data_IF_664832061967
#
_entry.id   IF_664832061967
#
_cell.length_a   1.000
_cell.length_b   1.000
_cell.length_c   1.000
_cell.angle_alpha   90.00
_cell.angle_beta   90.00
_cell.angle_gamma   90.00
#
_symmetry.space_group_name_H-M   'P 1'
#
loop_
_entity.id
_entity.type
_entity.pdbx_description
1 polymer ?
#
# COMPACT_ATOMS: atom_id res chain seq x y z
N UNK A 1 -22.29 -85.99 37.04
CA UNK A 1 -22.94 -84.82 37.22
C UNK A 1 -22.24 -83.92 36.32
N UNK A 2 -21.93 -83.46 35.01
CA UNK A 2 -21.29 -83.17 33.51
C UNK A 2 -21.76 -81.51 33.62
N UNK A 3 -21.30 -80.97 33.49
CA UNK A 3 -21.91 -79.57 32.85
C UNK A 3 -20.62 -79.43 31.90
N UNK A 4 -20.99 -79.24 30.51
CA UNK A 4 -20.56 -79.22 29.43
C UNK A 4 -20.57 -77.70 29.03
N UNK A 5 -19.69 -76.95 29.02
CA UNK A 5 -19.16 -75.18 29.14
C UNK A 5 -19.17 -75.42 27.54
N UNK A 6 -20.08 -74.83 26.83
CA UNK A 6 -20.29 -74.34 25.08
C UNK A 6 -19.51 -73.37 25.35
N UNK A 7 -18.37 -72.80 24.59
CA UNK A 7 -17.47 -71.31 24.18
C UNK A 7 -17.93 -71.01 22.65
N UNK A 8 -18.34 -69.97 22.36
CA UNK A 8 -18.93 -69.45 21.25
C UNK A 8 -18.21 -68.44 21.19
N UNK A 9 -17.37 -68.66 19.87
CA UNK A 9 -16.28 -67.39 19.76
C UNK A 9 -17.05 -66.75 18.77
N UNK A 10 -17.46 -65.39 19.11
CA UNK A 10 -18.04 -64.12 18.19
C UNK A 10 -16.86 -63.65 17.76
N UNK A 11 -16.81 -63.95 16.33
CA UNK A 11 -15.77 -62.87 15.38
C UNK A 11 -16.46 -61.48 14.84
N UNK A 12 -15.86 -60.65 15.69
CA UNK A 12 -16.28 -59.55 15.43
C UNK A 12 -15.84 -59.07 13.91
N UNK A 13 -16.39 -59.08 12.56
CA UNK A 13 -15.82 -58.54 11.34
C UNK A 13 -15.08 -57.19 11.54
N UNK A 14 -14.21 -56.30 11.93
CA UNK A 14 -14.05 -54.71 11.62
C UNK A 14 -13.79 -54.45 10.17
N UNK A 15 -15.27 -54.03 9.39
CA UNK A 15 -15.20 -53.71 8.20
C UNK A 15 -14.53 -51.69 7.87
N UNK A 16 -13.37 -52.18 7.72
CA UNK A 16 -12.55 -50.60 7.30
C UNK A 16 -13.02 -50.13 6.45
N UNK A 17 -13.83 -49.11 6.19
CA UNK A 17 -14.44 -48.09 5.06
C UNK A 17 -13.25 -47.36 4.84
N UNK A 18 -12.82 -47.32 4.22
CA UNK A 18 -11.96 -46.29 3.18
C UNK A 18 -13.08 -45.53 2.52
N UNK A 19 -12.94 -44.22 3.26
CA UNK A 19 -13.87 -43.05 3.36
C UNK A 19 -13.11 -41.89 2.31
N UNK A 20 -12.64 -42.45 0.84
CA UNK A 20 -11.95 -41.21 -0.13
C UNK A 20 -12.40 -39.51 0.22
N UNK A 21 -11.42 -38.96 0.40
CA UNK A 21 -11.86 -37.62 0.98
C UNK A 21 -11.39 -36.95 -0.45
N UNK A 22 -12.18 -36.48 -1.28
CA UNK A 22 -12.08 -35.42 -1.90
C UNK A 22 -10.57 -34.56 -1.97
N UNK A 23 -9.19 -34.70 -2.17
CA UNK A 23 -8.95 -33.46 -2.33
C UNK A 23 -9.08 -32.02 -3.04
N UNK A 24 -8.98 -31.45 -1.90
CA UNK A 24 -9.04 -30.20 -2.13
C UNK A 24 -8.04 -29.68 -2.72
N UNK A 25 -8.06 -29.01 -3.99
CA UNK A 25 -7.14 -28.32 -4.39
C UNK A 25 -7.12 -27.24 -3.98
N UNK A 26 -6.55 -26.83 -3.27
CA UNK A 26 -6.79 -25.23 -2.52
C UNK A 26 -5.82 -24.60 -3.87
N UNK A 27 -6.54 -23.93 -5.17
CA UNK A 27 -6.05 -23.40 -5.88
C UNK A 27 -5.54 -22.08 -4.90
N UNK A 28 -4.16 -21.84 -5.13
CA UNK A 28 -2.88 -21.10 -4.41
C UNK A 28 -3.98 -19.76 -5.02
N UNK A 29 -5.10 -18.75 -4.78
CA UNK A 29 -5.05 -17.68 -4.83
C UNK A 29 -3.60 -16.65 -4.72
N UNK A 30 -3.49 -16.41 -6.24
CA UNK A 30 -1.96 -15.71 -6.59
C UNK A 30 -2.50 -14.16 -5.81
N UNK A 31 -2.37 -14.12 -4.74
CA UNK A 31 -2.90 -12.72 -4.28
C UNK A 31 -1.84 -11.77 -5.15
N UNK A 32 -2.07 -10.62 -5.88
CA UNK A 32 -0.64 -9.95 -5.81
C UNK A 32 -0.55 -9.32 -5.13
N UNK A 33 0.57 -9.44 -5.08
CA UNK A 33 1.24 -8.99 -3.50
C UNK A 33 1.72 -6.91 -4.00
N UNK A 34 0.82 -6.44 -2.58
CA UNK A 34 0.63 -5.46 -2.28
C UNK A 34 1.92 -4.30 -2.68
N UNK A 35 1.36 -3.17 -3.82
CA UNK A 35 2.78 -2.74 -3.83
C UNK A 35 3.54 -1.81 -2.69
N UNK A 36 4.88 -1.47 -2.32
CA UNK A 36 5.47 -0.76 -1.38
C UNK A 36 4.93 0.59 -1.97
N UNK A 37 4.64 0.99 -2.99
CA UNK A 37 4.49 2.30 -3.13
C UNK A 37 3.00 2.80 -2.15
N UNK A 38 2.21 1.55 -2.35
CA UNK A 38 1.12 2.05 -1.36
C UNK A 38 1.65 2.47 0.69
N UNK A 39 2.72 2.02 0.89
CA UNK A 39 3.09 2.37 1.88
C UNK A 39 3.26 3.49 2.06
N UNK A 40 4.56 4.48 0.69
CA UNK A 40 4.86 5.37 0.80
C UNK A 40 3.97 6.29 0.42
N UNK A 41 3.00 6.10 -0.09
CA UNK A 41 1.79 7.23 0.13
C UNK A 41 0.70 7.06 1.07
N UNK A 42 1.22 6.11 2.07
CA UNK A 42 0.60 6.37 3.80
C UNK A 42 1.55 7.42 4.10
N UNK A 43 2.98 7.19 4.37
CA UNK A 43 3.79 7.64 4.94
C UNK A 43 3.81 9.88 4.25
N UNK A 44 3.36 9.47 2.72
CA UNK A 44 3.47 10.84 2.26
C UNK A 44 1.97 11.29 2.95
N UNK A 45 0.95 10.99 2.73
CA UNK A 45 -0.57 11.43 3.68
C UNK A 45 -0.18 11.48 4.88
N UNK A 46 0.59 11.35 5.99
CA UNK A 46 1.14 11.63 7.09
C UNK A 46 1.93 12.56 7.05
N UNK A 47 2.51 12.34 6.45
CA UNK A 47 3.36 14.01 6.49
C UNK A 47 2.53 14.99 6.06
N UNK A 48 1.81 15.30 5.19
CA UNK A 48 1.09 16.42 4.59
C UNK A 48 0.04 16.67 6.26
N UNK A 49 -0.63 15.29 6.99
CA UNK A 49 -1.44 15.80 8.12
C UNK A 49 -0.11 16.59 9.37
N UNK A 50 0.88 16.14 9.54
CA UNK A 50 1.73 16.94 10.06
C UNK A 50 2.19 18.18 10.05
N UNK A 51 2.40 18.13 8.48
CA UNK A 51 2.53 19.71 8.24
C UNK A 51 1.59 21.14 8.17
N UNK A 52 0.46 20.21 7.87
CA UNK A 52 -1.06 20.93 8.22
C UNK A 52 -0.74 21.45 10.25
N UNK A 53 -0.67 20.46 11.00
CA UNK A 53 -0.65 20.51 12.37
C UNK A 53 0.27 21.96 12.95
N UNK A 54 1.39 21.79 12.17
CA UNK A 54 2.56 22.64 11.97
C UNK A 54 2.73 24.11 11.68
N UNK A 55 1.89 24.19 10.32
CA UNK A 55 1.29 25.40 10.04
C UNK A 55 0.58 26.25 11.16
N UNK A 56 -0.55 25.28 11.78
CA UNK A 56 -1.22 26.15 12.61
C UNK A 56 -0.33 26.52 14.02
N UNK A 57 0.67 26.07 14.42
CA UNK A 57 1.45 26.17 15.55
C UNK A 57 2.86 27.19 15.15
N UNK A 58 2.74 27.50 14.10
CA UNK A 58 3.85 28.22 12.92
C UNK A 58 5.21 27.60 13.44
N UNK A 59 5.57 26.47 13.57
CA UNK A 59 6.62 25.67 13.94
C UNK A 59 7.23 24.85 12.53
N UNK A 60 7.82 26.33 12.07
CA UNK A 60 8.59 26.36 10.38
C UNK A 60 9.94 25.76 10.31
N UNK A 61 10.77 24.91 11.57
CA UNK A 61 11.55 23.96 11.39
C UNK A 61 10.67 22.46 11.43
N UNK A 62 9.90 21.92 11.83
CA UNK A 62 9.48 21.13 11.69
C UNK A 62 8.90 20.95 10.17
N UNK A 63 8.15 21.91 9.80
CA UNK A 63 7.81 22.41 8.03
C UNK A 63 8.83 21.84 7.29
N UNK A 64 9.83 22.74 7.57
CA UNK A 64 11.42 22.45 6.72
C UNK A 64 11.39 20.33 6.54
N UNK A 65 11.48 20.03 7.87
CA UNK A 65 11.96 18.71 7.89
C UNK A 65 11.20 17.60 7.41
N UNK A 66 9.80 18.16 7.04
CA UNK A 66 8.88 17.33 6.94
C UNK A 66 8.47 17.29 5.28
N UNK A 67 8.74 18.41 4.35
CA UNK A 67 8.32 18.86 3.47
C UNK A 67 10.11 18.55 2.82
N UNK A 68 11.16 18.71 3.00
CA UNK A 68 12.22 17.49 2.46
C UNK A 68 11.87 16.59 2.62
N UNK A 69 11.20 15.48 3.72
CA UNK A 69 11.18 14.05 3.91
C UNK A 69 9.91 14.08 2.36
N UNK A 70 9.49 14.58 1.69
CA UNK A 70 8.01 14.68 0.73
C UNK A 70 8.43 14.74 -0.42
N UNK A 71 9.51 15.79 -0.33
CA UNK A 71 10.62 15.74 -1.99
C UNK A 71 11.50 15.11 -2.11
N UNK A 72 11.53 14.51 -1.11
CA UNK A 72 13.13 13.37 -0.85
C UNK A 72 12.25 11.98 -0.48
N UNK A 73 11.24 11.63 -0.99
CA UNK A 73 10.10 10.34 -0.82
C UNK A 73 11.17 9.44 -1.35
N UNK A 74 10.87 8.30 -0.71
CA UNK A 74 11.69 6.55 -1.34
C UNK A 74 10.74 6.57 -2.76
N UNK A 75 11.44 6.09 -3.65
CA UNK A 75 10.63 5.33 -4.91
C UNK A 75 10.82 3.61 -4.45
N UNK A 76 9.80 3.08 -5.32
CA UNK A 76 9.38 1.84 -5.16
C UNK A 76 10.80 1.04 -5.54
N UNK A 77 10.88 -0.20 -5.55
CA UNK A 77 11.69 -1.31 -5.97
C UNK A 77 11.51 -1.21 -7.53
N UNK A 78 13.13 -1.61 -7.87
CA UNK A 78 13.11 -1.59 -9.31
C UNK A 78 12.15 -2.69 -9.96
N UNK A 79 11.77 -3.93 -9.41
CA UNK A 79 10.79 -5.09 -10.04
C UNK A 79 9.01 -4.71 -9.84
N UNK A 80 8.95 -3.72 -8.83
CA UNK A 80 7.52 -3.23 -8.72
C UNK A 80 7.77 -1.96 -9.57
N UNK A 81 8.57 -0.87 -10.04
CA UNK A 81 8.41 -0.03 -10.84
C UNK A 81 8.35 -0.20 -12.27
N UNK A 82 8.83 -1.50 -13.00
CA UNK A 82 8.81 -2.59 -13.50
C UNK A 82 6.81 -2.55 -13.50
N UNK A 83 6.44 -3.44 -12.48
CA UNK A 83 4.98 -3.75 -12.77
C UNK A 83 3.94 -2.22 -13.05
N UNK A 84 4.87 -1.40 -12.48
CA UNK A 84 3.68 0.03 -12.22
C UNK A 84 4.16 0.42 -13.82
N UNK A 85 4.55 0.92 -14.37
CA UNK A 85 5.26 1.29 -16.11
C UNK A 85 4.40 0.51 -16.79
N UNK A 86 4.37 -1.15 -16.72
CA UNK A 86 4.06 -1.95 -17.57
C UNK A 86 2.26 -1.86 -17.41
N UNK A 87 1.91 -1.81 -16.16
CA UNK A 87 0.43 -1.34 -16.08
C UNK A 87 -0.15 -0.07 -16.50
N UNK A 88 0.98 1.41 -16.09
CA UNK A 88 0.27 2.24 -17.19
C UNK A 88 0.83 2.55 -18.07
N UNK A 89 1.44 1.98 -18.95
CA UNK A 89 1.89 1.66 -20.05
C UNK A 89 1.92 3.28 -21.00
N UNK A 90 1.33 3.78 -21.87
CA UNK A 90 1.41 5.24 -22.55
C UNK A 90 1.61 6.16 -21.40
N UNK A 91 0.93 5.99 -20.68
CA UNK A 91 1.00 7.22 -19.36
C UNK A 91 2.18 7.62 -18.42
N UNK A 92 3.25 6.50 -18.94
CA UNK A 92 3.99 6.66 -17.94
C UNK A 92 5.16 7.91 -18.11
N UNK A 93 4.78 8.82 -19.29
CA UNK A 93 5.51 10.31 -19.00
C UNK A 93 4.52 10.73 -17.97
N UNK A 94 3.44 10.74 -18.17
CA UNK A 94 2.59 11.86 -17.55
C UNK A 94 2.71 11.45 -15.84
N UNK A 95 2.27 10.16 -15.66
CA UNK A 95 3.11 9.97 -14.03
C UNK A 95 4.07 10.40 -13.52
N UNK A 96 5.16 10.13 -14.09
CA UNK A 96 6.59 10.60 -14.10
C UNK A 96 6.57 12.09 -13.80
N UNK A 97 5.52 12.87 -14.65
CA UNK A 97 5.66 14.38 -14.43
C UNK A 97 5.07 14.48 -13.47
N UNK A 98 3.82 14.05 -12.80
CA UNK A 98 3.09 14.43 -11.13
C UNK A 98 4.28 14.19 -10.38
N UNK A 99 4.51 13.12 -10.21
CA UNK A 99 6.18 12.66 -9.56
C UNK A 99 7.04 13.52 -9.32
N UNK A 100 7.76 14.48 -10.51
CA UNK A 100 8.32 15.33 -10.30
C UNK A 100 7.79 16.56 -9.71
N UNK A 101 6.44 17.23 -10.23
CA UNK A 101 5.83 17.96 -9.49
C UNK A 101 5.94 18.05 -7.91
N UNK A 102 5.50 16.91 -7.64
CA UNK A 102 5.59 16.24 -6.77
C UNK A 102 6.47 17.23 -5.35
N UNK A 103 8.03 16.50 -6.20
CA UNK A 103 8.99 16.90 -5.82
C UNK A 103 9.29 18.46 -5.47
N UNK A 104 8.95 18.90 -6.65
CA UNK A 104 9.28 20.62 -6.59
C UNK A 104 8.77 21.23 -5.55
N UNK A 105 7.03 20.77 -5.45
CA UNK A 105 6.33 21.49 -4.33
C UNK A 105 6.44 21.27 -3.15
N UNK A 106 7.03 20.00 -2.86
CA UNK A 106 8.04 19.74 -1.76
C UNK A 106 9.30 20.48 -1.49
N UNK A 107 9.76 21.09 -2.42
CA UNK A 107 11.64 21.91 -2.13
C UNK A 107 10.67 23.43 -2.09
N UNK A 108 9.66 23.61 -2.78
CA UNK A 108 9.01 24.57 -2.39
C UNK A 108 8.75 25.50 -1.11
N UNK A 109 7.58 24.21 -0.93
CA UNK A 109 7.37 24.79 0.16
C UNK A 109 8.38 23.96 1.71
N UNK A 110 9.78 23.68 1.71
CA UNK A 110 11.11 23.49 2.28
C UNK A 110 11.21 25.35 2.37
N UNK A 111 11.63 25.80 0.95
CA UNK A 111 12.32 26.73 0.68
C UNK A 111 11.53 27.89 1.47
N UNK A 112 9.67 27.94 1.12
CA UNK A 112 9.16 29.30 2.24
C UNK A 112 9.39 28.77 3.69
N UNK A 113 9.21 27.94 4.43
CA UNK A 113 9.34 27.48 6.10
C UNK A 113 10.62 27.58 6.21
N UNK A 114 11.90 27.53 5.67
CA UNK A 114 12.87 28.60 6.16
C UNK A 114 13.40 29.60 6.42
N UNK A 115 12.44 30.84 5.16
CA UNK A 115 12.28 31.94 5.47
C UNK A 115 11.34 32.33 6.31
N UNK A 116 10.36 31.76 6.75
CA UNK A 116 9.41 31.72 8.02
C UNK A 116 8.49 32.27 7.22
N UNK A 117 8.23 32.93 6.01
CA UNK A 117 6.97 33.36 5.63
C UNK A 117 6.09 32.89 5.46
N UNK A 118 5.29 32.72 6.39
CA UNK A 118 3.62 32.66 6.52
C UNK A 118 2.70 32.75 5.37
N UNK A 119 2.61 33.85 4.39
CA UNK A 119 2.12 33.50 3.86
C UNK A 119 2.52 32.50 2.16
N UNK A 120 3.96 32.71 2.36
CA UNK A 120 4.65 31.72 1.23
C UNK A 120 4.39 30.30 1.57
N UNK A 121 4.21 30.18 2.51
CA UNK A 121 4.49 28.43 3.71
C UNK A 121 2.78 27.96 2.93
N UNK A 122 1.67 28.72 3.26
CA UNK A 122 0.56 28.65 3.25
C UNK A 122 0.20 28.28 1.51
N UNK A 123 0.62 29.22 1.08
CA UNK A 123 0.78 29.26 -0.81
C UNK A 123 1.46 27.93 -0.99
N UNK A 124 2.55 27.49 -0.67
CA UNK A 124 3.34 26.42 -1.16
C UNK A 124 3.08 25.35 -0.54
N UNK A 125 1.89 25.14 0.33
CA UNK A 125 1.24 23.78 1.20
C UNK A 125 -0.24 23.48 0.01
N UNK A 126 -0.66 24.74 -0.35
CA UNK A 126 -2.06 24.23 -1.13
C UNK A 126 -1.41 23.67 -2.60
N UNK A 127 0.01 24.33 -2.98
CA UNK A 127 0.66 24.01 -4.03
C UNK A 127 0.67 22.18 -4.19
N UNK A 128 1.61 22.06 -3.26
CA UNK A 128 1.78 20.86 -2.73
C UNK A 128 0.94 19.55 -2.52
N UNK A 129 -0.76 20.21 -1.97
CA UNK A 129 -1.38 19.15 -1.66
C UNK A 129 -2.47 19.21 -3.00
N UNK A 130 -2.61 20.59 -4.01
CA UNK A 130 -2.84 19.96 -5.40
C UNK A 130 -2.04 19.31 -6.29
N UNK A 131 -0.91 19.12 -6.15
CA UNK A 131 0.00 17.82 -6.81
C UNK A 131 -0.35 16.41 -6.59
N UNK A 132 -0.61 16.59 -5.61
CA UNK A 132 -1.28 14.92 -4.60
C UNK A 132 -2.37 14.94 -5.61
N UNK A 133 -3.53 15.99 -5.36
CA UNK A 133 -5.10 15.67 -5.54
C UNK A 133 -4.82 15.19 -7.22
N UNK A 134 -4.10 15.83 -7.98
CA UNK A 134 -4.04 15.93 -9.65
C UNK A 134 -3.60 14.57 -10.32
N UNK A 135 -2.24 14.18 -9.23
CA UNK A 135 -1.81 12.55 -9.50
C UNK A 135 -3.28 11.72 -9.24
N UNK A 136 -3.47 11.60 -7.99
CA UNK A 136 -4.91 10.73 -7.48
C UNK A 136 -6.21 11.04 -8.57
N UNK A 137 -6.04 12.33 -8.94
CA UNK A 137 -7.45 12.27 -10.05
C UNK A 137 -7.24 11.35 -11.27
N UNK A 138 -6.01 11.28 -11.70
CA UNK A 138 -5.47 10.33 -12.76
C UNK A 138 -5.38 8.88 -13.02
N UNK A 139 -4.69 8.43 -11.40
CA UNK A 139 -4.32 7.34 -11.18
C UNK A 139 -4.79 6.31 -10.44
N UNK A 140 -5.00 6.91 -8.84
CA UNK A 140 -5.43 6.43 -7.84
C UNK A 140 -6.94 5.43 -8.13
N UNK A 141 -7.42 5.80 -8.87
CA UNK A 141 -8.69 4.34 -8.59
C UNK A 141 -7.95 3.31 -9.40
N UNK A 142 -7.82 3.52 -10.81
CA UNK A 142 -7.21 2.27 -11.80
C UNK A 142 -6.20 1.20 -11.09
N UNK A 143 -4.89 2.37 -9.77
CA UNK A 143 -4.28 1.33 -9.30
C UNK A 143 -4.64 0.25 -7.79
N UNK A 144 -6.24 0.88 -7.40
CA UNK A 144 -6.69 0.28 -6.23
C UNK A 144 -7.64 -0.88 -6.74
N UNK A 145 -7.81 -1.12 -8.04
CA UNK A 145 -8.80 -1.60 -8.62
C UNK A 145 -7.81 -2.74 -9.33
N UNK A 146 -6.65 -2.64 -9.77
CA UNK A 146 -5.15 -3.73 -10.05
C UNK A 146 -4.64 -4.23 -9.22
N UNK A 147 -4.11 -3.50 -7.98
CA UNK A 147 -3.21 -4.14 -7.39
C UNK A 147 -3.49 -4.27 -5.83
N UNK A 148 -4.46 -3.90 -5.38
CA UNK A 148 -5.30 -3.99 -4.02
C UNK A 148 -6.76 -4.68 -3.99
N UNK A 149 -7.48 -4.59 -4.86
CA UNK A 149 -8.96 -4.99 -4.72
C UNK A 149 -8.90 -6.31 -5.49
N UNK A 150 -7.80 -6.65 -5.67
CA UNK A 150 -8.39 -8.38 -6.65
C UNK A 150 -8.83 -9.04 -5.38
N UNK A 151 -9.78 -9.85 -5.34
CA UNK A 151 -10.85 -10.99 -4.61
C UNK A 151 -11.02 -11.93 -5.04
#
# INVERSE_FOLDING_TARGET
MNVSSMLALLTVGFTVTMTSHPAFTETADTAVEPLVLRKIMRELGKNMQQISDSIARENWALITKIALRIADHPKPPLTEKIRILAFIGSDAGKFRDYDEKTHQAGQELRRAAMQEDRTEVISAFATLQESCVTCHQSFRKSFQENFYEQR
#
